data_IF_676359665962
#
_entry.id   IF_676359665962
#
_cell.length_a   1.000
_cell.length_b   1.000
_cell.length_c   1.000
_cell.angle_alpha   90.00
_cell.angle_beta   90.00
_cell.angle_gamma   90.00
#
_symmetry.space_group_name_H-M   'P 1'
#
loop_
_entity.id
_entity.type
_entity.pdbx_description
1 polymer ?
#
# COMPACT_ATOMS: atom_id res chain seq x y z
N UNK A 1 10.99 -18.72 -5.43
CA UNK A 1 11.34 -17.51 -4.23
C UNK A 1 10.94 -16.10 -4.77
N UNK A 2 10.32 -15.42 -4.13
CA UNK A 2 10.26 -14.02 -4.87
C UNK A 2 11.63 -13.34 -4.76
N UNK A 3 12.02 -12.60 -5.40
CA UNK A 3 13.32 -11.34 -5.82
C UNK A 3 12.75 -10.51 -4.71
N UNK A 4 13.91 -10.73 -3.98
CA UNK A 4 13.87 -9.42 -2.24
C UNK A 4 14.38 -8.32 -2.49
N UNK A 5 14.00 -6.92 -2.88
CA UNK A 5 14.93 -5.50 -3.16
C UNK A 5 15.05 -5.24 -1.31
N UNK A 6 16.17 -4.63 -0.93
CA UNK A 6 16.67 -3.91 0.48
C UNK A 6 16.89 -2.52 -0.03
N UNK A 7 15.83 -2.08 0.89
CA UNK A 7 16.39 -0.80 1.06
C UNK A 7 17.77 -0.14 1.12
N UNK A 8 18.58 0.31 0.23
CA UNK A 8 20.03 0.52 1.01
C UNK A 8 20.25 2.05 1.63
N UNK A 9 20.88 1.79 2.73
CA UNK A 9 21.35 2.95 3.28
C UNK A 9 22.26 3.89 2.48
N UNK A 10 21.83 5.32 2.68
CA UNK A 10 22.74 6.18 2.20
C UNK A 10 23.28 7.37 2.28
N UNK A 11 24.67 7.38 2.97
CA UNK A 11 25.19 8.95 3.60
C UNK A 11 24.48 10.70 2.91
N UNK A 12 24.93 11.68 3.88
CA UNK A 12 24.67 12.94 3.30
C UNK A 12 22.88 12.97 2.71
N UNK A 13 22.71 12.57 2.95
CA UNK A 13 20.68 12.59 2.92
C UNK A 13 20.24 13.67 3.79
N UNK A 14 20.89 14.77 4.15
CA UNK A 14 20.78 16.12 4.78
C UNK A 14 19.19 16.70 4.40
N UNK A 15 18.68 16.78 3.54
CA UNK A 15 16.75 17.27 3.05
C UNK A 15 16.42 15.74 3.46
N UNK A 16 16.55 14.43 3.56
CA UNK A 16 15.28 13.61 3.75
C UNK A 16 16.00 13.88 5.51
N UNK A 17 17.19 13.82 6.03
CA UNK A 17 17.00 13.91 7.86
C UNK A 17 16.04 15.18 8.54
N UNK A 18 16.06 16.24 7.38
CA UNK A 18 15.70 17.09 7.75
C UNK A 18 13.51 17.54 7.73
N UNK A 19 13.08 16.59 6.57
CA UNK A 19 11.63 16.12 6.33
C UNK A 19 11.42 15.44 7.18
N UNK A 20 12.25 14.01 7.33
CA UNK A 20 11.84 12.98 8.01
C UNK A 20 12.15 13.23 9.77
N UNK A 21 12.51 14.64 10.49
CA UNK A 21 12.67 14.81 11.28
C UNK A 21 11.30 15.21 12.33
N UNK A 22 11.15 14.64 13.45
CA UNK A 22 9.01 14.34 14.32
C UNK A 22 9.50 15.84 14.20
N UNK A 23 7.99 16.65 14.30
CA UNK A 23 7.25 17.99 14.44
C UNK A 23 7.86 18.69 15.58
N UNK A 24 8.28 17.75 17.00
CA UNK A 24 8.31 18.43 18.23
C UNK A 24 9.93 18.84 18.43
N UNK A 25 11.21 18.21 17.13
CA UNK A 25 12.92 18.62 17.58
C UNK A 25 13.10 19.86 17.49
N UNK A 26 14.17 20.05 18.41
CA UNK A 26 14.08 21.53 18.78
C UNK A 26 15.43 21.70 17.75
N UNK A 27 15.73 22.78 17.21
CA UNK A 27 16.57 23.12 16.59
C UNK A 27 18.10 22.62 16.44
N UNK A 28 18.80 22.73 17.56
CA UNK A 28 19.76 21.67 17.99
C UNK A 28 20.13 20.98 17.84
N UNK A 29 18.58 19.91 18.01
CA UNK A 29 19.05 18.55 17.77
C UNK A 29 18.67 18.31 16.34
N UNK A 30 18.13 19.29 15.94
CA UNK A 30 17.64 18.98 14.05
C UNK A 30 19.32 18.98 13.73
N UNK A 31 20.09 19.91 13.66
CA UNK A 31 21.28 20.37 13.90
C UNK A 31 22.46 19.23 13.84
N UNK A 32 22.14 18.65 15.08
CA UNK A 32 22.87 17.63 15.01
C UNK A 32 22.30 15.94 14.17
N UNK A 33 21.25 16.05 13.89
CA UNK A 33 20.36 15.12 13.02
C UNK A 33 21.10 15.49 11.97
N UNK A 34 21.46 16.56 11.38
CA UNK A 34 21.89 16.51 9.99
C UNK A 34 23.16 16.97 9.69
N UNK A 35 24.18 17.36 11.31
CA UNK A 35 25.39 16.71 11.24
C UNK A 35 25.72 15.03 11.37
N UNK A 36 24.88 14.24 11.78
CA UNK A 36 24.79 12.95 11.71
C UNK A 36 24.95 12.48 10.55
N UNK A 37 24.57 12.72 9.36
CA UNK A 37 24.06 12.80 7.86
C UNK A 37 25.53 12.37 7.50
N UNK A 38 26.78 13.53 7.66
CA UNK A 38 27.81 13.57 7.24
C UNK A 38 28.55 12.90 7.41
N UNK A 39 28.44 11.59 9.31
CA UNK A 39 28.96 10.78 9.76
C UNK A 39 28.53 9.50 9.15
N UNK A 40 28.34 8.40 10.30
CA UNK A 40 27.91 7.18 10.49
C UNK A 40 26.08 7.02 10.27
N UNK A 41 25.47 8.35 10.65
CA UNK A 41 23.90 7.99 9.86
C UNK A 41 23.54 8.21 8.58
N UNK A 42 23.40 6.76 8.56
CA UNK A 42 22.98 6.65 7.20
C UNK A 42 21.62 6.47 6.70
N UNK A 43 20.39 7.01 5.30
CA UNK A 43 19.06 6.97 5.67
C UNK A 43 18.99 5.99 3.92
N UNK A 44 17.68 5.28 4.21
CA UNK A 44 17.13 4.62 3.62
C UNK A 44 15.93 4.72 3.03
N UNK A 45 15.77 5.05 1.48
CA UNK A 45 14.71 5.91 0.96
C UNK A 45 14.14 5.02 -0.35
N UNK A 46 13.33 4.44 -0.66
CA UNK A 46 12.36 4.74 -1.70
C UNK A 46 11.48 5.42 -1.95
N UNK A 47 11.35 5.60 -3.24
CA UNK A 47 10.71 6.74 -3.89
C UNK A 47 10.06 5.69 -5.05
N UNK A 48 8.44 5.83 -4.93
CA UNK A 48 7.41 5.38 -5.68
C UNK A 48 6.29 6.31 -6.31
N UNK A 49 5.63 6.42 -7.49
CA UNK A 49 4.64 7.23 -8.23
C UNK A 49 3.46 7.02 -7.05
N UNK A 50 2.86 5.67 -6.69
CA UNK A 50 1.72 5.47 -6.42
C UNK A 50 2.18 4.25 -4.86
N UNK A 51 1.63 4.86 -3.22
CA UNK A 51 1.69 3.47 -2.60
C UNK A 51 -0.44 3.28 -2.43
N UNK A 52 -0.17 1.97 -2.64
CA UNK A 52 -1.57 1.33 -2.51
C UNK A 52 -1.37 0.43 -1.24
N UNK A 53 -2.47 1.11 -0.58
CA UNK A 53 -2.43 0.47 1.02
C UNK A 53 -4.04 -0.37 1.34
N UNK A 54 -3.75 -1.34 1.78
CA UNK A 54 -5.13 -2.25 2.26
C UNK A 54 -5.03 -3.65 1.89
N UNK A 55 -6.13 -4.28 2.54
CA UNK A 55 -6.02 -5.77 2.71
C UNK A 55 -7.25 -6.22 1.30
N UNK A 56 -6.57 -5.90 0.48
CA UNK A 56 -8.09 -6.54 -0.88
C UNK A 56 -7.25 -6.45 -1.76
N UNK A 57 -6.77 -7.70 -2.14
CA UNK A 57 -5.78 -8.33 -3.03
C UNK A 57 -5.90 -7.71 -4.04
N UNK A 58 -7.26 -8.10 -4.53
CA UNK A 58 -8.29 -8.23 -6.12
C UNK A 58 -7.96 -6.78 -6.71
N UNK A 59 -8.92 -5.69 -5.24
CA UNK A 59 -8.65 -4.18 -6.15
C UNK A 59 -7.20 -3.85 -6.34
N UNK A 60 -6.13 -3.80 -5.16
CA UNK A 60 -4.91 -3.88 -5.07
C UNK A 60 -3.97 -3.63 -6.57
N UNK A 61 -4.36 -5.55 -6.96
CA UNK A 61 -3.67 -5.44 -8.15
C UNK A 61 -4.47 -5.02 -9.67
N UNK A 62 -5.69 -4.92 -9.42
CA UNK A 62 -6.41 -4.26 -10.29
C UNK A 62 -5.63 -2.92 -10.53
N UNK A 63 -5.66 -1.99 -9.41
CA UNK A 63 -4.93 -0.87 -9.16
C UNK A 63 -3.57 -0.63 -9.94
N UNK A 64 -2.67 -1.75 -9.18
CA UNK A 64 -1.27 -1.95 -9.49
C UNK A 64 -0.87 -2.10 -11.39
N UNK A 65 -1.78 -3.18 -11.45
CA UNK A 65 -2.15 -3.67 -13.34
C UNK A 65 -2.02 -1.92 -14.17
N UNK A 66 -3.29 -1.50 -14.30
CA UNK A 66 -3.55 -0.26 -14.52
C UNK A 66 -2.40 0.68 -14.53
N UNK A 67 -2.22 1.22 -12.90
CA UNK A 67 -1.29 1.99 -12.99
C UNK A 67 0.02 2.09 -13.81
N UNK A 68 0.60 0.42 -14.29
CA UNK A 68 2.03 0.26 -14.41
C UNK A 68 1.82 0.50 -15.70
N UNK A 69 0.52 -0.19 -16.38
CA UNK A 69 0.01 0.10 -17.65
C UNK A 69 0.46 1.63 -18.51
N UNK A 70 0.41 2.69 -17.27
CA UNK A 70 0.58 4.20 -17.15
C UNK A 70 2.18 4.66 -16.86
N UNK A 71 2.97 3.28 -16.89
CA UNK A 71 4.17 3.35 -16.96
C UNK A 71 5.06 4.09 -15.18
N UNK A 72 3.83 3.88 -14.44
CA UNK A 72 4.02 4.25 -12.64
C UNK A 72 4.94 3.59 -12.01
N UNK A 73 5.57 3.91 -11.44
CA UNK A 73 5.93 2.79 -10.24
C UNK A 73 5.10 2.72 -8.70
N UNK A 74 4.89 1.61 -8.21
CA UNK A 74 3.76 1.02 -7.41
C UNK A 74 4.13 0.16 -6.52
N UNK A 75 3.85 0.62 -5.58
CA UNK A 75 4.52 -0.21 -4.04
C UNK A 75 2.87 -0.94 -3.54
N UNK A 76 2.71 -1.91 -3.80
CA UNK A 76 1.65 -2.63 -2.82
C UNK A 76 1.76 -2.86 -1.43
N UNK A 77 1.32 -2.30 -0.49
CA UNK A 77 1.78 -2.66 1.38
C UNK A 77 0.21 -2.97 1.64
N UNK A 78 0.12 -4.30 1.79
CA UNK A 78 -0.36 -4.94 2.56
C UNK A 78 -0.61 -4.34 4.01
N UNK A 79 -2.03 -4.20 4.82
CA UNK A 79 -2.52 -3.67 5.85
C UNK A 79 -2.30 -4.63 6.80
N UNK A 80 -2.28 -5.84 6.29
CA UNK A 80 -2.02 -7.15 7.60
C UNK A 80 -2.19 -7.22 8.74
N UNK A 81 -3.15 -6.16 9.43
CA UNK A 81 -3.62 -5.87 10.54
C UNK A 81 -4.81 -6.78 11.63
N UNK A 82 -4.22 -6.50 12.78
CA UNK A 82 -4.94 -7.38 14.12
C UNK A 82 -6.19 -6.55 13.87
N UNK A 83 -7.38 -7.27 14.32
CA UNK A 83 -8.64 -6.94 14.41
C UNK A 83 -8.96 -5.85 15.47
N UNK A 84 -7.98 -5.43 16.22
CA UNK A 84 -8.04 -3.94 17.11
C UNK A 84 -7.40 -2.90 16.40
N UNK A 85 -6.38 -2.92 15.68
CA UNK A 85 -6.11 -2.26 14.90
C UNK A 85 -7.11 -1.20 13.51
N UNK A 86 -8.18 -1.86 13.81
CA UNK A 86 -8.87 -1.30 12.81
C UNK A 86 -10.28 -0.66 13.32
N UNK A 87 -11.25 0.28 12.48
CA UNK A 87 -11.84 1.36 13.25
C UNK A 87 -12.93 0.63 14.73
N UNK A 88 -12.50 -0.58 14.30
CA UNK A 88 -13.68 -1.37 15.18
C UNK A 88 -13.66 -2.87 15.40
N UNK A 89 -14.19 -4.00 15.75
CA UNK A 89 -13.28 -5.37 15.77
C UNK A 89 -13.99 -6.55 15.00
N UNK A 90 -15.42 -5.70 14.68
CA UNK A 90 -16.42 -6.47 13.75
C UNK A 90 -15.92 -5.70 12.28
N UNK A 91 -15.10 -5.24 12.13
CA UNK A 91 -15.19 -4.23 10.92
C UNK A 91 -13.85 -5.51 10.02
N UNK A 92 -12.89 -5.97 11.01
CA UNK A 92 -12.06 -6.92 10.87
C UNK A 92 -12.62 -8.28 9.91
N UNK A 93 -13.65 -8.91 10.81
CA UNK A 93 -14.39 -10.29 10.28
C UNK A 93 -15.36 -9.86 8.86
N UNK A 94 -15.90 -8.42 8.97
CA UNK A 94 -16.46 -8.21 7.75
C UNK A 94 -15.66 -7.66 6.67
N UNK A 95 -14.70 -7.11 6.93
CA UNK A 95 -13.49 -6.92 5.55
C UNK A 95 -13.72 -8.35 4.95
N UNK A 96 -13.12 -9.80 5.53
CA UNK A 96 -12.77 -10.25 5.08
C UNK A 96 -13.56 -11.28 4.21
N UNK A 97 -15.23 -10.70 4.41
CA UNK A 97 -16.14 -11.29 3.69
C UNK A 97 -16.53 -10.39 2.64
N UNK A 98 -16.60 -9.05 2.68
CA UNK A 98 -16.20 -8.48 1.39
C UNK A 98 -15.52 -8.13 0.97
N UNK A 99 -14.35 -8.22 1.04
CA UNK A 99 -12.66 -8.67 0.18
C UNK A 99 -13.18 -10.26 -0.74
N UNK A 100 -13.41 -10.59 -0.35
CA UNK A 100 -13.61 -12.30 -0.81
C UNK A 100 -15.19 -12.42 -1.55
N UNK A 101 -15.78 -11.64 -1.65
CA UNK A 101 -17.15 -11.89 -2.21
C UNK A 101 -16.85 -11.50 -3.72
N UNK A 102 -17.02 -12.45 -4.65
CA UNK A 102 -17.07 -12.46 -5.79
C UNK A 102 -17.92 -13.62 -6.31
N UNK A 103 -19.02 -12.71 -7.84
CA UNK A 103 -19.75 -13.32 -8.57
C UNK A 103 -19.44 -13.13 -9.91
N UNK A 104 -20.25 -13.67 -10.46
CA UNK A 104 -20.48 -13.22 -12.06
C UNK A 104 -20.64 -11.83 -12.44
N UNK A 105 -20.88 -11.52 -11.91
CA UNK A 105 -20.96 -9.01 -12.02
C UNK A 105 -19.39 -8.72 -11.87
N UNK A 106 -18.78 -9.11 -10.78
CA UNK A 106 -17.23 -8.82 -10.31
C UNK A 106 -16.55 -9.53 -11.51
N UNK A 107 -16.57 -10.85 -12.20
CA UNK A 107 -15.85 -11.46 -13.27
C UNK A 107 -16.27 -10.70 -14.58
N UNK A 108 -17.80 -10.21 -14.95
CA UNK A 108 -17.93 -9.80 -15.84
C UNK A 108 -17.47 -8.01 -16.26
N UNK A 109 -17.01 -7.10 -14.78
CA UNK A 109 -15.87 -6.58 -15.17
C UNK A 109 -14.61 -6.82 -15.16
N UNK A 110 -13.71 -7.70 -14.65
CA UNK A 110 -12.59 -8.24 -15.14
C UNK A 110 -12.14 -8.69 -16.62
N UNK A 111 -13.41 -9.21 -17.12
CA UNK A 111 -13.12 -9.58 -18.37
C UNK A 111 -12.99 -8.66 -19.24
N UNK A 112 -13.18 -7.50 -18.94
CA UNK A 112 -13.08 -6.14 -20.05
C UNK A 112 -11.17 -5.82 -19.61
N UNK A 113 -10.95 -6.61 -19.32
CA UNK A 113 -9.40 -5.54 -18.72
C UNK A 113 -8.48 -6.56 -18.65
N UNK A 114 -8.28 -7.92 -18.67
CA UNK A 114 -7.65 -9.29 -18.05
C UNK A 114 -7.60 -10.10 -19.27
N UNK A 115 -6.70 -10.21 -20.36
CA UNK A 115 -6.50 -11.30 -21.43
C UNK A 115 -6.88 -12.34 -20.70
N UNK A 116 -7.45 -13.05 -21.52
CA UNK A 116 -7.75 -14.81 -21.00
C UNK A 116 -8.41 -14.93 -20.06
N UNK A 117 -9.56 -14.23 -19.34
CA UNK A 117 -10.42 -14.02 -18.34
C UNK A 117 -11.40 -13.98 -18.98
N UNK A 118 -12.44 -14.80 -18.47
CA UNK A 118 -13.95 -15.46 -19.00
C UNK A 118 -14.93 -14.56 -17.61
N UNK A 119 -16.02 -14.56 -18.44
CA UNK A 119 -17.10 -13.88 -17.06
C UNK A 119 -17.32 -15.30 -16.11
N UNK A 120 -17.29 -16.39 -16.46
CA UNK A 120 -17.47 -17.64 -15.83
C UNK A 120 -15.99 -18.15 -14.75
N UNK A 121 -15.39 -17.37 -14.99
CA UNK A 121 -13.87 -17.52 -14.32
C UNK A 121 -14.01 -17.10 -12.71
N UNK A 122 -13.57 -18.10 -11.70
CA UNK A 122 -13.34 -17.82 -10.63
C UNK A 122 -12.77 -17.15 -9.83
N UNK A 123 -12.54 -16.48 -8.63
CA UNK A 123 -11.90 -15.62 -7.94
C UNK A 123 -10.04 -15.81 -8.34
N UNK A 124 -10.01 -16.80 -8.03
CA UNK A 124 -8.46 -17.42 -7.81
C UNK A 124 -7.94 -17.66 -9.28
N UNK A 125 -8.89 -17.75 -10.62
CA UNK A 125 -8.33 -17.20 -11.83
C UNK A 125 -8.00 -15.94 -12.22
N UNK A 126 -9.23 -15.01 -11.53
CA UNK A 126 -9.01 -13.60 -11.62
C UNK A 126 -7.27 -12.96 -11.03
N UNK A 127 -7.26 -13.82 -9.80
CA UNK A 127 -6.34 -13.57 -8.90
C UNK A 127 -5.11 -13.94 -9.52
N UNK A 128 -5.05 -15.24 -10.10
CA UNK A 128 -3.90 -15.40 -11.15
C UNK A 128 -3.30 -14.82 -12.12
N UNK A 129 -4.30 -14.34 -13.11
CA UNK A 129 -4.04 -13.53 -14.11
C UNK A 129 -3.92 -12.45 -13.54
N UNK A 130 -4.04 -11.88 -12.70
CA UNK A 130 -3.65 -10.43 -12.14
C UNK A 130 -2.15 -10.43 -11.89
N UNK A 131 -1.76 -11.11 -10.84
CA UNK A 131 -0.40 -11.54 -10.64
C UNK A 131 -0.09 -11.74 -11.66
N UNK A 132 -0.21 -12.70 -12.97
CA UNK A 132 0.83 -12.61 -14.29
C UNK A 132 1.09 -10.96 -14.68
N UNK A 133 -0.52 -10.38 -14.73
CA UNK A 133 0.25 -8.84 -15.31
C UNK A 133 1.16 -8.11 -14.72
N UNK A 134 1.15 -8.19 -13.41
CA UNK A 134 2.38 -7.18 -12.69
C UNK A 134 3.80 -7.89 -12.14
N UNK A 135 3.17 -9.24 -12.39
CA UNK A 135 4.53 -9.92 -11.52
C UNK A 135 6.05 -9.19 -12.96
N UNK A 136 5.70 -9.17 -13.59
CA UNK A 136 7.17 -9.14 -14.66
C UNK A 136 8.09 -7.78 -14.78
N UNK A 137 7.77 -6.82 -13.98
CA UNK A 137 8.55 -5.73 -14.12
C UNK A 137 8.69 -5.48 -12.61
N UNK A 138 9.56 -4.42 -12.29
CA UNK A 138 10.38 -3.84 -11.10
C UNK A 138 9.55 -2.28 -10.74
N UNK A 139 8.23 -2.49 -11.76
CA UNK A 139 7.63 -1.31 -11.67
C UNK A 139 6.39 -1.38 -10.29
N UNK A 140 6.19 -2.99 -10.09
CA UNK A 140 5.08 -3.32 -9.30
C UNK A 140 6.16 -3.49 -8.26
N UNK A 141 6.07 -3.51 -6.96
CA UNK A 141 6.85 -4.28 -5.54
C UNK A 141 5.50 -4.27 -4.71
N UNK A 142 5.80 -5.56 -3.63
CA UNK A 142 4.90 -5.63 -2.52
C UNK A 142 5.70 -4.97 -1.18
N UNK A 143 5.11 -4.82 -0.21
CA UNK A 143 5.91 -4.96 1.04
C UNK A 143 6.00 -5.97 1.63
N UNK A 144 7.26 -6.85 1.79
CA UNK A 144 7.43 -8.08 2.58
C UNK A 144 6.92 -8.39 4.02
N UNK A 145 6.50 -7.59 4.75
CA UNK A 145 5.75 -8.00 5.84
C UNK A 145 5.97 -6.60 6.69
N UNK A 146 6.17 -5.91 6.39
CA UNK A 146 6.02 -4.49 7.62
C UNK A 146 5.07 -4.03 7.26
N UNK A 147 3.94 -2.96 7.87
CA UNK A 147 2.74 -2.15 7.80
C UNK A 147 3.20 -0.38 7.30
N UNK A 148 2.66 0.00 6.74
CA UNK A 148 2.96 1.59 6.52
C UNK A 148 2.48 2.05 7.71
N UNK A 149 3.09 3.39 8.27
CA UNK A 149 2.73 4.16 9.10
C UNK A 149 2.44 5.89 8.02
N UNK A 150 1.39 6.65 8.06
CA UNK A 150 2.07 8.07 7.57
C UNK A 150 1.79 8.88 8.37
N UNK A 151 2.96 10.00 8.03
CA UNK A 151 3.79 10.65 8.96
C UNK A 151 2.89 11.68 9.22
N UNK A 152 1.71 12.04 8.55
CA UNK A 152 0.82 13.57 9.21
C UNK A 152 1.01 13.84 10.29
N UNK A 153 1.35 15.03 11.04
CA UNK A 153 1.74 15.45 12.15
C UNK A 153 2.45 14.60 12.78
N UNK A 154 3.45 13.76 12.27
CA UNK A 154 4.56 13.18 12.97
C UNK A 154 5.89 14.05 13.30
N UNK A 155 6.13 14.27 11.69
CA UNK A 155 6.81 15.13 11.12
C UNK A 155 7.46 16.53 11.13
N UNK A 156 7.83 17.43 10.94
CA UNK A 156 8.05 18.78 10.70
C UNK A 156 7.11 19.57 9.94
N UNK A 157 6.15 18.51 8.82
CA UNK A 157 5.58 18.62 8.09
C UNK A 157 6.83 19.10 6.37
N UNK A 158 6.41 18.41 5.36
CA UNK A 158 6.36 18.45 4.33
C UNK A 158 5.29 18.12 3.14
N UNK A 159 5.43 18.45 2.46
CA UNK A 159 4.05 18.52 1.23
C UNK A 159 4.34 17.05 1.01
N UNK A 160 5.23 16.48 0.80
CA UNK A 160 5.36 15.26 0.45
C UNK A 160 4.72 13.81 1.13
N UNK A 161 4.43 12.60 0.59
CA UNK A 161 3.63 11.97 1.44
C UNK A 161 4.89 11.29 1.56
N UNK A 162 5.08 10.95 2.89
CA UNK A 162 5.75 9.96 3.48
C UNK A 162 5.53 8.90 4.70
N UNK A 163 5.73 7.79 3.72
CA UNK A 163 5.62 6.74 5.04
C UNK A 163 6.76 5.93 5.64
N UNK A 164 6.34 5.13 6.86
CA UNK A 164 7.44 4.70 8.05
C UNK A 164 6.59 3.24 8.01
N UNK A 165 7.70 2.03 7.80
CA UNK A 165 7.72 1.04 8.09
C UNK A 165 7.14 0.82 9.55
N UNK A 166 5.94 0.25 10.38
CA UNK A 166 5.89 -0.39 11.47
C UNK A 166 6.61 -1.39 11.53
N UNK A 167 7.80 -1.27 12.90
CA UNK A 167 8.25 -2.47 13.49
C UNK A 167 7.03 -4.09 13.35
N UNK A 168 7.37 -5.11 13.13
CA UNK A 168 6.24 -6.00 13.70
C UNK A 168 6.30 -6.13 14.97
N UNK A 169 7.57 -6.09 16.21
CA UNK A 169 6.64 -5.83 17.25
C UNK A 169 5.60 -4.81 17.82
N UNK A 170 5.45 -4.07 17.22
CA UNK A 170 4.15 -3.31 17.34
C UNK A 170 2.74 -3.05 16.81
N UNK A 171 3.18 -4.52 15.84
CA UNK A 171 1.61 -5.23 15.18
C UNK A 171 1.14 -6.47 15.69
N UNK A 172 0.10 -6.51 16.87
CA UNK A 172 -0.89 -7.14 17.78
C UNK A 172 -1.29 -7.95 16.75
N UNK A 173 -0.56 -9.50 16.47
CA UNK A 173 -1.15 -10.62 15.89
C UNK A 173 -1.97 -10.08 14.49
N UNK A 174 -0.76 -10.26 13.33
CA UNK A 174 -0.95 -10.25 11.96
C UNK A 174 -2.25 -10.75 11.33
N UNK A 175 -3.20 -10.59 11.25
CA UNK A 175 -4.46 -11.15 10.50
C UNK A 175 -4.23 -10.70 8.64
N UNK A 176 -3.40 -11.47 8.25
CA UNK A 176 -2.99 -11.15 6.92
C UNK A 176 -4.21 -12.32 6.41
N UNK A 177 -4.75 -11.51 5.29
CA UNK A 177 -6.04 -11.94 4.26
C UNK A 177 -4.91 -13.19 3.20
N UNK A 178 -5.06 -14.38 3.60
CA UNK A 178 -4.68 -15.62 3.01
C UNK A 178 -3.89 -15.40 1.36
N UNK A 179 -4.70 -14.47 0.68
CA UNK A 179 -4.52 -14.59 -0.64
C UNK A 179 -3.27 -13.81 -0.79
N UNK A 180 -2.96 -12.79 0.20
CA UNK A 180 -1.88 -12.06 0.04
C UNK A 180 -0.54 -13.13 0.19
N UNK A 181 -0.68 -13.89 0.57
CA UNK A 181 0.49 -15.33 0.85
C UNK A 181 0.84 -15.55 -0.63
N UNK A 182 -0.13 -15.44 -1.42
CA UNK A 182 0.42 -16.03 -2.66
C UNK A 182 0.75 -14.53 -3.81
N UNK A 183 0.25 -13.51 -3.43
CA UNK A 183 0.69 -12.32 -4.29
C UNK A 183 1.68 -12.22 -4.04
N UNK A 184 2.76 -12.41 -2.52
CA UNK A 184 3.93 -12.25 -1.96
C UNK A 184 4.74 -12.91 -2.49
N UNK A 185 4.55 -14.25 -2.54
CA UNK A 185 5.16 -15.45 -3.09
C UNK A 185 5.53 -15.13 -4.71
N UNK A 186 4.68 -14.22 -5.22
CA UNK A 186 4.80 -14.50 -6.99
C UNK A 186 5.57 -12.56 -7.28
N UNK A 187 5.58 -11.94 -6.42
CA UNK A 187 6.27 -10.44 -6.05
C UNK A 187 7.57 -10.17 -6.27
N UNK A 188 7.98 -9.28 -6.34
CA UNK A 188 9.06 -8.55 -5.86
C UNK A 188 8.84 -8.19 -4.80
N UNK A 189 9.50 -8.76 -3.50
CA UNK A 189 9.37 -7.71 -2.29
C UNK A 189 9.96 -7.06 -1.77
N UNK A 190 9.57 -5.63 -1.34
CA UNK A 190 10.68 -4.76 -1.01
C UNK A 190 10.52 -4.97 0.44
N UNK A 191 11.98 -4.90 1.05
CA UNK A 191 11.97 -4.78 2.56
C UNK A 191 13.39 -3.89 3.32
N UNK A 192 12.89 -3.46 4.46
CA UNK A 192 13.36 -2.51 4.88
C UNK A 192 15.25 -3.03 5.75
N UNK A 193 15.91 -2.24 5.64
CA UNK A 193 16.90 -2.38 6.87
C UNK A 193 16.88 -1.37 8.01
N UNK A 194 16.00 -1.58 9.33
CA UNK A 194 15.74 -0.56 10.29
C UNK A 194 16.92 -0.17 10.98
N UNK A 195 18.19 -0.54 10.72
CA UNK A 195 19.02 -0.19 11.57
C UNK A 195 19.69 1.68 11.86
N UNK A 196 18.57 2.47 10.68
CA UNK A 196 18.59 3.38 11.27
C UNK A 196 17.19 4.10 10.80
N UNK A 197 17.17 4.49 9.67
CA UNK A 197 15.63 5.63 9.61
C UNK A 197 15.16 4.84 8.17
N UNK A 198 14.49 4.14 7.85
CA UNK A 198 13.80 3.96 6.33
C UNK A 198 12.83 4.19 5.99
N UNK A 199 12.46 4.56 5.02
CA UNK A 199 11.10 5.43 4.49
C UNK A 199 10.89 5.55 3.25
N UNK A 200 9.52 5.85 3.08
CA UNK A 200 9.14 5.54 1.47
C UNK A 200 8.14 7.03 1.01
N UNK A 201 8.54 7.20 -0.02
CA UNK A 201 7.83 8.86 -0.41
C UNK A 201 7.20 8.17 -1.42
N UNK A 202 5.93 8.93 -1.30
CA UNK A 202 5.12 8.94 -2.38
C UNK A 202 5.01 10.32 -3.31
N UNK A 203 4.25 10.09 -4.24
CA UNK A 203 3.20 11.36 -5.01
C UNK A 203 1.89 11.09 -4.32
N UNK A 204 1.36 9.57 -4.45
CA UNK A 204 0.28 9.64 -4.58
C UNK A 204 -0.02 7.91 -3.65
N UNK A 205 -0.98 8.12 -2.70
CA UNK A 205 -1.67 7.10 -2.12
C UNK A 205 -3.25 6.91 -2.13
N UNK A 206 -3.60 5.20 -2.48
CA UNK A 206 -4.61 4.64 -2.96
C UNK A 206 -5.10 3.83 -1.39
N UNK A 207 -6.15 3.81 -0.77
CA UNK A 207 -6.53 3.54 -0.30
C UNK A 207 -7.60 2.23 -0.30
N UNK A 208 -7.29 1.05 -0.53
CA UNK A 208 -8.39 -0.07 -0.78
C UNK A 208 -9.18 -0.57 0.09
N UNK A 209 -9.08 -0.64 1.42
CA UNK A 209 -9.83 -0.92 2.63
C UNK A 209 -9.72 -0.08 3.53
N UNK A 210 -10.73 0.24 3.70
CA UNK A 210 -11.05 1.25 5.70
C UNK A 210 -9.38 0.99 6.34
N UNK A 211 -9.26 2.72 6.59
CA UNK A 211 -7.38 2.69 7.09
C UNK A 211 -7.48 1.92 8.43
N UNK A 212 -6.58 1.36 8.74
CA UNK A 212 -5.68 1.48 10.31
C UNK A 212 -5.73 2.39 10.69
N UNK A 213 -5.48 2.17 12.13
CA UNK A 213 -4.95 3.73 13.18
C UNK A 213 -3.47 4.78 12.26
N UNK A 214 -2.63 3.58 11.79
CA UNK A 214 -1.27 4.39 11.22
C UNK A 214 -1.74 5.37 10.09
N UNK A 215 -2.26 4.56 9.43
CA UNK A 215 -2.51 5.67 8.02
C UNK A 215 -3.39 6.49 8.24
N UNK A 216 -3.63 8.23 7.93
CA UNK A 216 -4.17 9.36 7.96
C UNK A 216 -5.30 8.68 6.59
N UNK A 217 -5.93 8.83 6.97
CA UNK A 217 -7.20 8.67 5.64
C UNK A 217 -7.48 10.04 4.70
N UNK A 218 -6.89 10.73 5.33
CA UNK A 218 -7.25 12.13 4.86
C UNK A 218 -6.29 12.85 3.64
N UNK A 219 -5.03 12.02 3.87
CA UNK A 219 -3.99 12.25 2.25
C UNK A 219 -4.13 11.71 1.50
N UNK A 220 -4.87 10.41 1.52
CA UNK A 220 -4.83 9.72 0.35
C UNK A 220 -6.55 9.64 -0.68
N UNK A 221 -7.02 9.26 -1.81
CA UNK A 221 -7.67 8.71 -2.56
C UNK A 221 -8.28 7.48 -2.10
N UNK A 222 -9.32 6.86 -1.27
CA UNK A 222 -10.63 6.07 -0.94
C UNK A 222 -11.05 5.41 -2.36
N UNK A 223 -10.56 3.99 -2.47
CA UNK A 223 -10.88 3.19 -4.00
C UNK A 223 -11.23 1.95 -3.22
N UNK A 224 -12.45 1.32 -3.98
CA UNK A 224 -13.05 -0.01 -3.29
C UNK A 224 -13.84 0.03 -2.71
N UNK A 225 -13.70 -0.85 -1.38
CA UNK A 225 -14.45 -1.15 -0.27
C UNK A 225 -13.76 -0.12 0.61
N UNK A 226 -12.88 1.13 0.48
CA UNK A 226 -12.64 2.34 1.45
C UNK A 226 -13.06 3.48 1.15
N UNK A 227 -14.57 3.10 -0.19
CA UNK A 227 -15.13 4.18 -0.37
C UNK A 227 -16.11 4.41 0.49
N UNK A 228 -16.78 2.57 1.39
CA UNK A 228 -17.85 2.83 1.81
C UNK A 228 -17.57 3.51 2.99
N UNK A 229 -18.48 4.90 3.44
CA UNK A 229 -18.64 4.93 4.88
C UNK A 229 -19.49 4.05 5.27
N UNK A 230 -19.56 3.90 7.06
CA UNK A 230 -20.91 3.48 7.42
C UNK A 230 -21.77 3.32 6.91
N UNK A 231 -22.30 4.61 6.59
CA UNK A 231 -23.88 5.20 5.99
C UNK A 231 -23.69 4.88 4.29
N UNK A 232 -23.00 4.87 3.75
CA UNK A 232 -23.06 4.29 2.21
C UNK A 232 -22.84 2.92 1.84
N UNK A 233 -22.75 1.89 2.63
CA UNK A 233 -22.58 0.66 2.61
C UNK A 233 -23.89 -0.03 1.68
N UNK A 234 -25.36 0.41 1.38
CA UNK A 234 -26.15 0.08 0.58
C UNK A 234 -25.66 0.31 -1.07
N UNK A 235 -24.49 1.25 -1.47
CA UNK A 235 -24.43 2.05 -2.51
C UNK A 235 -24.19 1.57 -3.73
N UNK A 236 -22.49 0.45 -3.17
CA UNK A 236 -21.97 -0.07 -4.18
C UNK A 236 -21.90 -1.45 -3.71
N UNK A 237 -21.77 -1.80 -5.08
CA UNK A 237 -21.41 -3.31 -5.78
C UNK A 237 -20.17 -3.85 -5.50
N UNK A 238 -19.68 -5.31 -4.84
CA UNK A 238 -18.62 -5.54 -5.59
C UNK A 238 -17.83 -5.16 -6.69
N UNK A 239 -19.15 -5.75 -7.67
CA UNK A 239 -18.03 -5.12 -9.29
C UNK A 239 -18.00 -3.52 -9.59
N UNK A 240 -18.68 -2.66 -8.64
CA UNK A 240 -18.15 -1.23 -8.74
C UNK A 240 -16.82 -1.20 -7.99
N UNK A 241 -16.76 -1.59 -7.17
CA UNK A 241 -15.65 -1.73 -6.26
C UNK A 241 -14.16 -2.11 -7.11
N UNK A 242 -14.46 -2.92 -8.21
CA UNK A 242 -13.56 -3.32 -9.04
C UNK A 242 -13.14 -2.16 -10.42
N UNK A 243 -14.62 -2.10 -10.63
CA UNK A 243 -14.89 -1.20 -11.88
C UNK A 243 -14.09 0.05 -11.22
N UNK A 244 -14.28 0.63 -9.97
CA UNK A 244 -13.75 1.94 -9.56
C UNK A 244 -11.73 2.13 -9.78
N UNK A 245 -10.96 0.80 -9.44
CA UNK A 245 -9.58 0.51 -9.29
C UNK A 245 -9.33 1.02 -11.08
N UNK A 246 -10.19 0.17 -11.99
CA UNK A 246 -10.03 1.03 -13.59
C UNK A 246 -10.07 2.08 -13.94
N UNK A 247 -11.23 2.72 -13.50
CA UNK A 247 -11.52 3.86 -13.84
C UNK A 247 -10.86 5.33 -13.82
N UNK A 248 -10.07 5.12 -11.96
CA UNK A 248 -9.54 6.15 -11.63
C UNK A 248 -8.40 6.89 -12.33
N UNK A 249 -8.37 6.20 -13.16
CA UNK A 249 -6.92 6.55 -14.56
C UNK A 249 -7.04 7.22 -15.46
N UNK A 250 -8.52 7.28 -16.38
CA UNK A 250 -8.83 7.76 -17.06
C UNK A 250 -9.67 8.91 -16.87
N UNK A 251 -8.77 9.81 -15.57
CA UNK A 251 -9.51 10.68 -15.37
C UNK A 251 -7.68 12.08 -15.54
N UNK A 252 -7.12 11.07 -15.22
CA UNK A 252 -5.48 11.81 -15.32
C UNK A 252 -5.10 11.30 -16.60
N UNK A 253 -5.73 10.71 -17.52
CA UNK A 253 -4.70 11.17 -19.01
C UNK A 253 -5.46 12.17 -19.52
#
# INVERSE_FOLDING_TARGET
MALKKTIKLKRFQVLDAVRTAPKDMGVLRLLARVAGTFGDSLYGKASFDVVVVGDDPLVSLCLAASLKRSGKSVLLAPDSLGTQDWPSKDWGYRLAQLVNYFDESVASVLSQYLHDFESQDGYMKALSALIAEVAGHEQVMILAGDCLQSSKGMIKGCDELIFFPVRGEFQHTPLTNPLWRIVRESLVCLAFQHSEIEFIQARRLLITTPTSRFIDPSIGTRIGVARETQMDRNRYSRADNVLSSFSLILREQ
#
